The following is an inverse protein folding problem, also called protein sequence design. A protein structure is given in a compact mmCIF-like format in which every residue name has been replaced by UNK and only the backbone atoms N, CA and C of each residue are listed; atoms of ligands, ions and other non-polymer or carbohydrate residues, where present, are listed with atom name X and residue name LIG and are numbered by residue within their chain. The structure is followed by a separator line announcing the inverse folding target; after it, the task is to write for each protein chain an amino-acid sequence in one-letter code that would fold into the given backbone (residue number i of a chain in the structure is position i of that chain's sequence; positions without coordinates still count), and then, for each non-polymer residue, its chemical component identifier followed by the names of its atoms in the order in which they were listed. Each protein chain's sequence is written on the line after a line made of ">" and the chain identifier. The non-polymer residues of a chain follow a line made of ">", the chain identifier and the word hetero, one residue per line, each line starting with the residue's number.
data_IF_597009449977
#
_entry.id   IF_597009449977
#
_cell.length_a   1.000
_cell.length_b   1.000
_cell.length_c   1.000
_cell.angle_alpha   90.00
_cell.angle_beta   90.00
_cell.angle_gamma   90.00
#
_symmetry.space_group_name_H-M   'P 1'
#
loop_
_entity.id
_entity.type
_entity.pdbx_description
1 polymer ?
#
# COMPACT_ATOMS: atom_id res chain seq x y z
N UNK A 1 -1.07 32.38 11.14
CA UNK A 1 -0.99 31.26 10.54
C UNK A 1 -1.94 30.57 10.49
N UNK A 2 -1.68 29.73 11.39
CA UNK A 2 -2.93 28.41 11.79
C UNK A 2 -4.07 28.66 11.01
N UNK A 3 -4.90 29.61 11.74
CA UNK A 3 -6.18 29.83 10.84
C UNK A 3 -6.51 30.04 9.24
N UNK A 4 -5.57 30.55 8.84
CA UNK A 4 -5.18 30.64 7.42
C UNK A 4 -5.48 29.34 6.53
N UNK A 5 -4.12 28.70 7.22
CA UNK A 5 -4.25 27.08 6.49
C UNK A 5 -5.90 26.13 6.65
N UNK A 6 -6.27 26.40 8.31
CA UNK A 6 -7.12 25.96 8.25
C UNK A 6 -8.89 26.47 7.57
N UNK A 7 -8.79 27.60 7.64
CA UNK A 7 -9.56 28.39 6.22
C UNK A 7 -9.47 27.70 4.99
N UNK A 8 -8.24 27.90 4.38
CA UNK A 8 -7.58 26.96 2.97
C UNK A 8 -8.37 25.74 2.69
N UNK A 9 -8.10 24.66 4.12
CA UNK A 9 -8.59 23.04 4.27
C UNK A 9 -10.00 23.12 4.15
N UNK A 10 -10.63 24.00 4.71
CA UNK A 10 -12.23 23.85 4.49
C UNK A 10 -12.70 24.24 3.20
N UNK A 11 -12.38 25.44 2.43
CA UNK A 11 -12.64 25.84 1.13
C UNK A 11 -12.56 24.64 0.33
N UNK A 12 -10.90 24.41 0.38
CA UNK A 12 -10.97 23.30 -0.74
C UNK A 12 -12.28 22.03 -0.56
N UNK A 13 -12.28 21.96 1.17
CA UNK A 13 -12.95 20.42 1.14
C UNK A 13 -14.28 20.85 0.89
N UNK A 14 -14.84 21.93 1.54
CA UNK A 14 -16.13 22.06 0.62
C UNK A 14 -16.49 22.06 -0.79
N UNK A 15 -15.22 22.60 -1.55
CA UNK A 15 -15.44 22.93 -3.04
C UNK A 15 -15.29 21.23 -3.87
N UNK A 16 -14.45 20.51 -2.69
CA UNK A 16 -14.36 19.12 -3.39
C UNK A 16 -15.46 18.22 -2.95
N UNK A 17 -16.17 18.39 -1.84
CA UNK A 17 -17.23 17.75 -1.50
C UNK A 17 -18.32 17.56 -1.86
N UNK A 18 -18.57 19.13 -2.76
CA UNK A 18 -19.76 19.61 -3.50
C UNK A 18 -19.57 19.04 -4.94
N UNK A 19 -18.27 18.63 -5.42
CA UNK A 19 -18.03 18.28 -6.88
C UNK A 19 -18.29 16.24 -6.59
N UNK A 20 -18.02 16.03 -5.31
CA UNK A 20 -18.21 14.26 -5.10
C UNK A 20 -19.80 14.49 -5.39
N UNK A 21 -20.78 15.05 -4.12
CA UNK A 21 -21.81 15.50 -3.80
C UNK A 21 -22.83 14.88 -5.62
N UNK A 22 -22.13 16.39 -5.97
CA UNK A 22 -23.26 16.49 -7.73
C UNK A 22 -23.19 15.68 -8.37
N UNK A 23 -21.61 14.92 -8.53
CA UNK A 23 -21.53 13.80 -9.48
C UNK A 23 -21.81 12.41 -9.08
N UNK A 24 -22.21 12.16 -7.97
CA UNK A 24 -22.31 11.13 -6.99
C UNK A 24 -22.83 9.46 -8.15
N UNK A 25 -23.42 9.70 -9.06
CA UNK A 25 -23.59 8.70 -10.23
C UNK A 25 -22.33 8.45 -11.16
N UNK A 26 -21.30 8.93 -11.28
CA UNK A 26 -20.11 8.59 -11.29
C UNK A 26 -19.18 8.41 -10.58
N UNK A 27 -19.08 8.96 -9.41
CA UNK A 27 -17.71 8.83 -8.41
C UNK A 27 -18.43 6.66 -8.82
N UNK A 28 -19.50 6.18 -7.88
CA UNK A 28 -20.07 5.14 -7.71
C UNK A 28 -19.58 4.64 -9.02
N UNK A 29 -19.86 4.60 -10.28
CA UNK A 29 -19.39 3.87 -11.73
C UNK A 29 -18.20 3.74 -11.59
N UNK A 30 -17.11 5.11 -11.43
CA UNK A 30 -16.04 5.38 -11.53
C UNK A 30 -15.19 3.94 -10.45
N UNK A 31 -15.84 4.06 -8.82
CA UNK A 31 -15.03 3.23 -8.20
C UNK A 31 -15.43 1.65 -8.00
N UNK A 32 -16.43 1.95 -8.96
CA UNK A 32 -16.84 0.03 -9.50
C UNK A 32 -15.91 -0.31 -10.48
N UNK A 33 -15.73 0.34 -11.48
CA UNK A 33 -15.04 -0.05 -13.01
C UNK A 33 -13.26 -0.27 -12.15
N UNK A 34 -13.05 0.97 -10.93
CA UNK A 34 -11.81 0.52 -10.47
C UNK A 34 -11.78 -0.64 -9.85
N UNK A 35 -12.61 -1.03 -9.22
CA UNK A 35 -12.23 -1.75 -8.44
C UNK A 35 -12.36 -3.54 -9.48
N UNK A 36 -13.31 -3.63 -9.40
CA UNK A 36 -13.58 -4.37 -10.84
C UNK A 36 -12.79 -4.94 -11.50
N UNK A 37 -11.74 -3.99 -12.57
CA UNK A 37 -10.92 -3.81 -13.42
C UNK A 37 -9.08 -3.81 -12.94
N UNK A 38 -9.31 -2.89 -11.57
CA UNK A 38 -7.49 -2.74 -11.50
C UNK A 38 -7.82 -3.69 -9.96
N UNK A 39 -8.53 -3.94 -9.07
CA UNK A 39 -8.15 -4.73 -8.01
C UNK A 39 -8.30 -6.48 -8.34
N UNK A 40 -9.62 -6.29 -8.95
CA UNK A 40 -10.07 -7.83 -9.03
C UNK A 40 -8.97 -8.40 -10.92
N UNK A 41 -9.29 -7.57 -11.51
CA UNK A 41 -8.81 -8.22 -12.60
C UNK A 41 -7.32 -8.09 -12.22
N UNK A 42 -6.06 -7.11 -11.89
CA UNK A 42 -5.06 -6.93 -11.75
C UNK A 42 -4.64 -8.40 -11.26
N UNK A 43 -5.90 -8.73 -9.51
CA UNK A 43 -5.31 -9.79 -9.24
C UNK A 43 -5.11 -10.69 -9.45
N UNK A 44 -6.35 -11.62 -10.46
CA UNK A 44 -6.29 -12.30 -11.46
C UNK A 44 -5.50 -12.46 -12.38
N UNK A 45 -4.72 -11.38 -13.27
CA UNK A 45 -4.01 -11.43 -14.25
C UNK A 45 -2.60 -11.91 -13.40
N UNK A 46 -2.28 -11.27 -12.09
CA UNK A 46 -0.91 -11.47 -11.62
C UNK A 46 -1.11 -12.91 -11.46
N UNK A 47 -2.21 -13.50 -10.31
CA UNK A 47 -2.06 -15.27 -10.30
C UNK A 47 -1.87 -16.00 -11.85
N UNK A 48 -2.19 -15.43 -12.84
CA UNK A 48 -2.25 -16.50 -13.84
C UNK A 48 -0.52 -16.60 -14.26
N UNK A 49 -0.03 -14.65 -14.26
CA UNK A 49 1.41 -14.64 -15.07
C UNK A 49 2.22 -15.64 -13.68
N UNK A 50 1.66 -15.86 -12.48
CA UNK A 50 2.44 -16.01 -11.83
C UNK A 50 2.53 -18.01 -11.42
N UNK A 51 1.66 -18.55 -12.05
CA UNK A 51 1.58 -20.11 -12.46
C UNK A 51 1.75 -20.12 -13.86
N UNK A 52 1.61 -19.31 -14.66
CA UNK A 52 2.11 -19.62 -15.90
C UNK A 52 4.10 -20.00 -16.36
N UNK A 53 5.01 -18.93 -15.95
CA UNK A 53 5.93 -18.82 -15.40
C UNK A 53 6.39 -17.20 -15.54
N UNK A 54 6.99 -16.50 -14.06
CA UNK A 54 6.93 -15.77 -13.55
C UNK A 54 8.38 -15.63 -13.66
N UNK A 55 9.10 -14.41 -14.58
CA UNK A 55 10.10 -14.03 -15.36
C UNK A 55 10.86 -15.14 -16.02
N UNK A 56 10.63 -15.61 -16.31
CA UNK A 56 10.79 -17.54 -17.24
C UNK A 56 11.30 -18.09 -16.21
N UNK A 57 11.86 -17.87 -15.20
CA UNK A 57 11.84 -19.21 -13.44
C UNK A 57 10.55 -19.95 -13.84
N UNK A 58 11.01 -21.35 -14.39
CA UNK A 58 10.10 -21.96 -14.16
C UNK A 58 10.07 -22.93 -12.78
N UNK A 59 8.88 -22.67 -12.25
CA UNK A 59 8.55 -22.95 -10.97
C UNK A 59 7.92 -24.53 -10.60
N UNK A 60 7.56 -24.94 -9.38
CA UNK A 60 6.95 -26.23 -9.61
C UNK A 60 5.05 -26.14 -9.71
N UNK A 61 5.30 -26.42 -10.90
CA UNK A 61 3.67 -26.21 -11.50
C UNK A 61 2.58 -26.38 -11.12
N UNK A 62 2.31 -27.91 -10.91
CA UNK A 62 1.65 -28.23 -9.72
C UNK A 62 1.32 -27.72 -8.56
N UNK A 63 2.35 -27.09 -7.61
CA UNK A 63 1.84 -26.00 -6.08
C UNK A 63 1.45 -24.79 -7.09
N UNK A 64 2.21 -24.42 -7.69
CA UNK A 64 1.98 -22.88 -8.30
C UNK A 64 0.24 -22.48 -8.59
N UNK A 65 -0.27 -24.15 -9.27
CA UNK A 65 -1.48 -24.24 -10.11
C UNK A 65 -2.56 -23.96 -8.36
N UNK A 66 -2.30 -24.85 -7.53
CA UNK A 66 -2.91 -24.99 -6.52
C UNK A 66 -2.80 -24.01 -5.47
N UNK A 67 -1.32 -23.26 -5.25
CA UNK A 67 -1.49 -22.10 -4.87
C UNK A 67 -2.62 -20.92 -5.54
N UNK A 68 -2.51 -20.80 -6.91
CA UNK A 68 -3.01 -19.87 -7.12
C UNK A 68 -4.90 -20.23 -7.17
N UNK A 69 -5.25 -21.35 -7.23
CA UNK A 69 -6.38 -21.70 -7.59
C UNK A 69 -6.98 -20.76 -5.27
N UNK A 70 -6.27 -20.98 -4.40
CA UNK A 70 -6.55 -21.49 -3.30
C UNK A 70 -6.79 -19.52 -3.02
N UNK A 71 -5.93 -18.90 -3.65
CA UNK A 71 -6.20 -17.37 -3.84
C UNK A 71 -6.87 -17.14 -4.31
N UNK A 72 -7.51 -17.08 -5.83
CA UNK A 72 -8.92 -17.09 -6.71
C UNK A 72 -9.72 -17.78 -5.79
N UNK A 73 -10.05 -18.24 -5.02
CA UNK A 73 -11.17 -18.63 -4.18
C UNK A 73 -11.01 -17.52 -2.87
N UNK A 74 -10.32 -17.09 -2.62
CA UNK A 74 -9.88 -15.80 -1.66
C UNK A 74 -10.51 -14.77 -2.73
N UNK A 75 -10.35 -14.59 -2.89
CA UNK A 75 -10.82 -13.50 -3.94
C UNK A 75 -12.11 -13.38 -4.31
N UNK A 76 -12.90 -14.68 -5.09
CA UNK A 76 -14.17 -14.74 -4.92
C UNK A 76 -14.81 -14.69 -3.88
N UNK A 77 -14.33 -15.01 -2.85
CA UNK A 77 -14.92 -14.84 -1.39
C UNK A 77 -15.05 -13.53 -1.51
N UNK A 78 -14.21 -12.56 -1.62
CA UNK A 78 -14.32 -11.65 -1.26
C UNK A 78 -15.26 -10.55 -2.28
N UNK A 79 -15.28 -11.23 -3.49
CA UNK A 79 -15.94 -10.80 -4.73
C UNK A 79 -17.44 -10.98 -4.41
N UNK A 80 -18.09 -11.96 -3.79
CA UNK A 80 -19.40 -12.20 -3.36
C UNK A 80 -19.69 -12.59 -2.24
N UNK A 81 -18.98 -13.00 -1.16
CA UNK A 81 -19.81 -13.50 0.03
C UNK A 81 -19.20 -11.87 1.40
N UNK A 82 -18.52 -11.30 1.62
CA UNK A 82 -17.82 -10.75 2.32
C UNK A 82 -18.27 -8.76 2.38
N UNK A 83 -18.08 -8.40 1.30
CA UNK A 83 -18.16 -7.14 0.92
C UNK A 83 -18.09 -6.01 -0.11
N UNK A 84 -17.92 -6.50 -0.74
CA UNK A 84 -17.72 -5.88 -2.42
C UNK A 84 -19.35 -5.62 -2.48
N UNK A 85 -19.92 -6.94 -3.19
CA UNK A 85 -21.36 -5.92 -4.27
C UNK A 85 -22.07 -5.37 -3.18
N UNK A 86 -22.12 -5.59 -1.90
CA UNK A 86 -22.97 -5.00 -0.89
C UNK A 86 -22.86 -3.19 -0.45
N UNK A 87 -21.24 -3.71 -0.24
CA UNK A 87 -20.91 -1.91 -0.07
C UNK A 87 -20.63 -1.01 -1.58
N UNK A 88 -20.46 -1.80 -2.40
CA UNK A 88 -20.51 -0.49 -3.55
C UNK A 88 -22.14 -0.18 -3.62
N UNK A 89 -23.10 -1.06 -3.78
CA UNK A 89 -24.80 -0.71 -3.29
C UNK A 89 -24.70 0.20 -2.67
N UNK A 90 -24.56 -0.09 -1.59
CA UNK A 90 -24.88 1.02 -0.18
C UNK A 90 -23.80 1.86 -0.56
N UNK A 91 -23.22 2.44 -0.68
CA UNK A 91 -21.40 3.01 -0.52
C UNK A 91 -22.59 4.61 -0.79
N UNK A 92 -21.95 5.21 1.07
CA UNK A 92 -22.81 6.73 1.11
C UNK A 92 -21.75 7.94 0.50
N UNK A 93 -21.43 7.58 -0.55
CA UNK A 93 -20.42 9.10 -1.38
C UNK A 93 -21.38 10.02 -1.01
N UNK A 94 -22.74 10.03 -0.80
CA UNK A 94 -23.38 11.54 -0.19
C UNK A 94 -22.95 12.22 1.24
N UNK A 95 -22.66 11.00 2.48
CA UNK A 95 -21.93 11.49 3.57
C UNK A 95 -20.78 11.76 3.30
N UNK A 96 -19.77 10.95 2.36
CA UNK A 96 -18.54 11.00 2.52
C UNK A 96 -18.25 12.80 1.75
N UNK A 97 -19.03 13.20 0.66
CA UNK A 97 -18.97 14.58 0.01
C UNK A 97 -19.19 15.16 1.44
N UNK A 98 -20.30 15.21 2.76
CA UNK A 98 -20.83 16.27 3.55
C UNK A 98 -19.92 16.51 4.79
N UNK A 99 -18.58 15.36 4.63
CA UNK A 99 -17.71 15.72 5.30
C UNK A 99 -16.35 16.36 4.78
N UNK A 100 -16.30 16.92 3.34
CA UNK A 100 -15.58 18.32 3.19
C UNK A 100 -16.06 19.35 3.75
N UNK A 101 -16.94 19.81 4.75
CA UNK A 101 -17.58 20.86 5.22
C UNK A 101 -15.99 20.75 6.48
N UNK A 102 -15.41 19.60 6.75
CA UNK A 102 -14.59 19.56 7.96
C UNK A 102 -13.14 20.04 7.36
N UNK A 103 -13.24 19.76 6.19
CA UNK A 103 -12.02 20.01 5.48
C UNK A 103 -11.36 18.85 4.47
N UNK A 104 -10.61 19.40 3.53
CA UNK A 104 -10.10 18.55 2.25
C UNK A 104 -8.97 17.60 3.17
N UNK A 105 -8.46 17.61 4.07
CA UNK A 105 -7.91 16.84 5.00
C UNK A 105 -8.54 15.57 5.22
N UNK A 106 -9.76 16.07 6.15
CA UNK A 106 -11.11 14.97 6.49
C UNK A 106 -11.49 13.85 4.90
N UNK A 107 -11.39 14.73 4.37
CA UNK A 107 -11.88 13.90 2.50
C UNK A 107 -10.90 13.17 2.41
N UNK A 108 -9.90 13.26 2.28
CA UNK A 108 -8.98 12.30 1.48
C UNK A 108 -8.41 11.65 2.62
N UNK A 109 -8.20 11.61 3.67
CA UNK A 109 -8.30 10.75 4.99
C UNK A 109 -9.52 9.14 4.44
N UNK A 110 -10.60 10.13 4.13
CA UNK A 110 -11.67 8.55 4.79
C UNK A 110 -11.99 8.69 2.90
N UNK A 111 -11.36 8.94 2.03
CA UNK A 111 -10.93 8.23 0.32
C UNK A 111 -9.96 7.12 0.89
N UNK A 112 -8.39 7.85 1.18
CA UNK A 112 -7.47 6.64 1.75
C UNK A 112 -8.05 5.29 2.55
N UNK A 113 -8.78 5.71 3.23
CA UNK A 113 -9.47 4.60 4.52
C UNK A 113 -10.66 3.84 3.64
N UNK A 114 -10.80 4.38 2.65
CA UNK A 114 -11.96 3.41 1.54
C UNK A 114 -11.19 2.62 1.01
N UNK A 115 -9.93 3.25 0.23
CA UNK A 115 -9.18 2.49 -1.12
C UNK A 115 -8.57 1.26 0.06
N UNK A 116 -8.36 1.75 1.28
CA UNK A 116 -7.80 0.67 2.11
C UNK A 116 -8.89 -1.03 2.48
N UNK A 117 -10.11 0.08 2.40
CA UNK A 117 -11.21 -1.41 2.35
C UNK A 117 -11.28 -1.66 0.75
N UNK A 118 -11.53 -1.44 -0.29
CA UNK A 118 -11.35 -1.92 -1.42
C UNK A 118 -10.35 -2.42 -1.73
N UNK A 119 -8.88 -2.31 -1.41
CA UNK A 119 -7.69 -3.09 -1.33
C UNK A 119 -7.95 -4.39 -0.62
N UNK A 120 -8.43 -4.62 0.38
CA UNK A 120 -8.51 -5.83 1.10
C UNK A 120 -7.99 -7.04 1.17
N UNK A 121 -8.85 -7.48 -0.26
CA UNK A 121 -8.24 -9.06 -0.84
C UNK A 121 -6.65 -8.84 -1.15
N UNK A 122 -5.83 -7.90 -1.33
CA UNK A 122 -4.62 -7.88 -1.69
C UNK A 122 -4.04 -7.99 -0.04
N UNK A 123 -4.19 -7.24 0.89
CA UNK A 123 -3.99 -7.64 2.11
C UNK A 123 -3.73 -8.86 2.83
N UNK A 124 -5.13 -9.48 2.50
CA UNK A 124 -5.57 -10.62 2.73
C UNK A 124 -4.88 -11.95 2.28
N UNK A 125 -4.47 -11.92 1.19
CA UNK A 125 -3.41 -12.47 0.00
C UNK A 125 -1.81 -12.20 1.06
N UNK A 126 -1.63 -11.10 1.31
CA UNK A 126 -0.12 -10.78 1.68
C UNK A 126 -0.18 -11.44 3.25
N UNK A 127 -1.09 -11.39 3.67
CA UNK A 127 -0.28 -12.15 5.19
C UNK A 127 -0.61 -13.73 5.14
N UNK A 128 -1.66 -14.34 3.99
CA UNK A 128 -1.64 -15.49 4.33
C UNK A 128 -0.06 -16.27 3.39
N UNK A 129 0.21 -15.20 2.73
CA UNK A 129 1.55 -14.98 2.02
C UNK A 129 2.71 -15.23 2.34
N UNK A 130 2.85 -14.32 3.35
CA UNK A 130 3.92 -14.35 4.38
C UNK A 130 4.05 -14.93 5.51
N UNK A 131 2.53 -15.48 5.89
CA UNK A 131 2.17 -16.52 7.61
C UNK A 131 3.21 -17.61 6.58
N UNK A 132 2.78 -18.14 5.31
CA UNK A 132 3.53 -19.44 4.52
C UNK A 132 5.16 -19.60 4.29
N UNK A 133 5.64 -18.28 3.51
CA UNK A 133 6.95 -18.02 3.69
C UNK A 133 7.47 -18.12 4.58
N UNK A 134 6.86 -17.34 6.37
CA UNK A 134 7.77 -17.91 7.56
C UNK A 134 8.22 -19.16 7.93
N UNK A 135 6.93 -19.62 7.57
CA UNK A 135 6.32 -20.94 8.10
C UNK A 135 7.61 -22.09 7.14
N UNK A 136 7.78 -21.94 5.94
CA UNK A 136 8.71 -22.68 5.14
C UNK A 136 10.01 -22.48 5.36
N UNK A 137 10.37 -20.92 5.59
CA UNK A 137 11.50 -20.67 6.16
C UNK A 137 11.92 -21.55 6.93
N UNK A 138 11.08 -21.47 8.68
CA UNK A 138 11.42 -22.01 9.58
C UNK A 138 11.88 -23.39 9.44
N UNK A 139 11.10 -24.13 8.82
CA UNK A 139 10.55 -25.95 8.66
C UNK A 139 12.34 -25.75 7.78
N UNK A 140 12.47 -25.36 7.00
CA UNK A 140 13.78 -25.51 5.56
C UNK A 140 14.45 -25.42 6.60
N UNK A 141 14.80 -24.33 7.76
CA UNK A 141 16.28 -24.20 8.25
C UNK A 141 16.46 -25.31 9.09
N UNK A 142 15.22 -25.14 9.97
CA UNK A 142 15.24 -26.78 10.73
C UNK A 142 16.00 -28.04 10.13
N UNK A 143 15.23 -28.19 9.15
CA UNK A 143 15.58 -29.66 8.12
C UNK A 143 17.60 -29.43 7.71
N UNK A 144 17.28 -28.31 7.70
CA UNK A 144 19.15 -28.17 6.76
C UNK A 144 19.82 -28.28 8.06
N UNK A 145 19.36 -27.91 9.32
CA UNK A 145 20.36 -28.14 10.56
C UNK A 145 20.44 -30.16 10.44
N UNK A 146 19.53 -30.55 11.08
CA UNK A 146 18.82 -32.08 10.38
C UNK A 146 19.97 -32.61 9.62
N UNK A 147 19.81 -32.05 8.44
CA UNK A 147 21.02 -32.41 7.47
C UNK A 147 22.18 -32.61 7.77
N UNK A 148 22.27 -31.65 8.71
CA UNK A 148 24.00 -31.28 9.15
C UNK A 148 24.43 -32.34 10.63
N UNK A 149 23.62 -32.93 10.89
CA UNK A 149 23.50 -33.66 12.05
C UNK A 149 23.42 -32.83 13.17
N UNK A 150 23.38 -31.53 13.46
CA UNK A 150 22.79 -30.86 14.61
C UNK A 150 21.54 -30.69 15.05
N UNK A 151 20.92 -30.55 15.96
CA UNK A 151 19.89 -30.21 16.95
C UNK A 151 20.16 -28.68 17.73
N UNK A 152 19.05 -28.19 17.45
CA UNK A 152 18.32 -27.01 18.05
C UNK A 152 18.00 -27.48 19.52
N UNK A 153 18.70 -27.19 20.88
CA UNK A 153 18.96 -27.16 21.90
C UNK A 153 17.76 -26.15 23.33
N UNK A 154 17.41 -26.34 23.28
CA UNK A 154 16.41 -24.83 23.80
C UNK A 154 16.59 -24.46 25.43
N UNK A 155 17.38 -25.57 26.18
CA UNK A 155 17.93 -25.14 27.17
C UNK A 155 19.07 -24.41 27.61
N UNK A 156 19.87 -24.43 25.93
CA UNK A 156 20.97 -23.50 25.89
C UNK A 156 21.34 -22.80 24.76
N UNK A 157 19.50 -22.56 24.12
CA UNK A 157 19.81 -21.49 23.21
C UNK A 157 20.61 -21.65 22.54
N UNK A 158 21.06 -22.85 21.86
CA UNK A 158 22.43 -22.78 20.84
C UNK A 158 22.48 -24.08 20.34
N UNK A 159 22.64 -24.30 18.92
CA UNK A 159 22.77 -25.37 18.04
C UNK A 159 23.73 -26.54 18.40
N UNK A 160 23.49 -27.79 18.77
CA UNK A 160 24.81 -28.71 18.85
C UNK A 160 24.68 -29.70 17.90
N UNK A 161 26.06 -30.59 17.80
CA UNK A 161 25.42 -31.67 16.88
C UNK A 161 24.99 -32.81 17.85
N UNK A 162 24.01 -33.55 16.95
CA UNK A 162 22.92 -34.59 17.55
C UNK A 162 23.82 -35.76 16.37
N UNK A 163 23.39 -36.85 17.37
CA UNK A 163 23.40 -38.39 16.28
C UNK A 163 22.36 -38.57 15.83
N UNK A 164 22.02 -38.46 15.06
CA UNK A 164 20.57 -39.13 14.51
C UNK A 164 20.78 -40.72 13.75
N UNK A 165 19.77 -41.16 13.98
CA UNK A 165 19.73 -42.53 13.30
C UNK A 165 19.37 -42.78 12.00
N UNK A 166 19.83 -43.35 10.77
CA UNK A 166 20.13 -43.54 9.33
C UNK A 166 18.60 -43.18 8.98
N UNK A 167 17.53 -43.69 9.63
CA UNK A 167 16.40 -43.48 9.12
C UNK A 167 15.72 -42.40 9.23
N UNK A 168 15.69 -41.46 10.77
CA UNK A 168 15.99 -40.38 10.72
C UNK A 168 16.51 -39.08 10.19
N UNK A 169 17.88 -39.29 9.56
CA UNK A 169 18.26 -38.73 8.55
C UNK A 169 17.83 -38.66 7.28
N UNK A 170 17.94 -39.91 6.77
CA UNK A 170 17.02 -40.04 5.76
C UNK A 170 15.31 -39.41 5.51
N UNK A 171 14.82 -39.93 6.35
CA UNK A 171 13.52 -38.83 5.90
C UNK A 171 14.02 -37.33 6.49
N UNK A 172 14.55 -36.67 7.01
CA UNK A 172 14.76 -35.47 7.06
C UNK A 172 15.72 -34.93 5.39
N UNK A 173 16.05 -36.30 4.69
CA UNK A 173 16.66 -35.56 3.84
C UNK A 173 15.91 -35.33 2.57
N UNK A 174 14.47 -36.74 2.56
CA UNK A 174 14.00 -36.13 1.85
C UNK A 174 13.13 -35.02 1.84
N UNK A 175 12.42 -35.13 2.97
CA UNK A 175 11.17 -33.32 3.16
C UNK A 175 12.00 -32.43 3.16
N UNK A 176 13.38 -32.18 3.05
CA UNK A 176 14.18 -30.49 2.39
C UNK A 176 14.08 -30.88 1.26
N UNK A 177 14.66 -31.66 0.51
CA UNK A 177 15.03 -31.38 -0.94
C UNK A 177 13.37 -31.23 -1.35
N UNK A 178 12.58 -31.68 -1.17
CA UNK A 178 10.98 -31.61 -1.22
C UNK A 178 10.62 -29.91 -0.79
N UNK A 179 10.75 -29.80 0.26
CA UNK A 179 10.56 -28.13 0.61
C UNK A 179 11.33 -27.16 0.08
N UNK A 180 12.41 -27.57 -0.53
CA UNK A 180 13.88 -26.70 -0.80
C UNK A 180 13.17 -26.28 -2.75
N UNK A 181 12.24 -27.92 -2.99
CA UNK A 181 11.89 -27.55 -4.26
C UNK A 181 11.25 -26.58 -4.28
N UNK A 182 10.30 -26.58 -3.39
CA UNK A 182 8.51 -25.75 -3.28
C UNK A 182 8.94 -24.30 -2.79
N UNK A 183 10.42 -24.49 -1.98
CA UNK A 183 10.44 -22.53 -1.48
C UNK A 183 10.19 -21.79 -2.51
N UNK A 184 10.62 -21.88 -3.72
CA UNK A 184 10.85 -20.98 -4.93
C UNK A 184 9.76 -20.39 -5.28
N UNK A 185 8.93 -21.14 -5.13
CA UNK A 185 7.50 -21.11 -5.58
C UNK A 185 6.77 -20.22 -4.74
N UNK A 186 7.03 -20.31 -3.41
CA UNK A 186 5.90 -19.88 -2.11
C UNK A 186 6.94 -18.18 -2.06
N UNK A 187 8.12 -18.35 -2.44
CA UNK A 187 8.60 -16.89 -2.52
C UNK A 187 8.51 -15.92 -3.27
N UNK A 188 8.60 -16.43 -4.55
CA UNK A 188 7.85 -15.65 -5.36
C UNK A 188 6.14 -15.25 -5.46
N UNK A 189 5.40 -15.81 -4.64
CA UNK A 189 3.96 -15.52 -4.75
C UNK A 189 4.10 -14.25 -3.73
N UNK A 190 4.86 -14.70 -2.57
CA UNK A 190 5.13 -13.63 -1.31
C UNK A 190 5.60 -12.36 -2.06
N UNK A 191 6.93 -12.66 -2.87
CA UNK A 191 7.15 -10.83 -3.31
C UNK A 191 6.07 -10.66 -4.37
N UNK A 192 5.55 -11.13 -5.10
CA UNK A 192 4.23 -10.90 -5.66
C UNK A 192 3.40 -9.59 -4.68
N UNK A 193 3.00 -10.37 -3.87
CA UNK A 193 1.91 -9.93 -2.75
C UNK A 193 2.50 -8.46 -2.15
N UNK A 194 3.74 -8.59 -1.95
CA UNK A 194 4.20 -7.51 -0.98
C UNK A 194 4.67 -6.34 -1.74
N UNK A 195 4.98 -6.63 -3.50
CA UNK A 195 5.24 -5.70 -4.19
C UNK A 195 4.01 -5.05 -4.63
N UNK A 196 2.68 -5.97 -5.17
CA UNK A 196 1.23 -5.17 -5.07
C UNK A 196 0.81 -4.13 -3.64
N UNK A 197 1.34 -4.82 -2.33
CA UNK A 197 0.65 -4.18 -1.20
C UNK A 197 1.75 -2.84 -0.75
N UNK A 198 3.06 -2.88 -1.35
CA UNK A 198 3.84 -1.84 -1.34
C UNK A 198 3.11 -0.27 -1.75
N UNK A 199 2.97 -1.02 -3.87
CA UNK A 199 2.36 0.09 -4.58
C UNK A 199 1.16 0.34 -3.95
N UNK A 200 0.21 -0.26 -3.38
CA UNK A 200 -1.03 0.28 -2.82
C UNK A 200 -0.55 1.17 -1.68
N UNK A 201 -0.37 1.11 -0.86
CA UNK A 201 0.61 1.96 0.58
C UNK A 201 1.41 3.11 0.04
N UNK A 202 2.13 2.96 -1.31
CA UNK A 202 3.04 4.39 -1.86
C UNK A 202 1.95 5.32 -2.34
N UNK A 203 0.91 4.71 -2.97
CA UNK A 203 -0.35 5.62 -3.41
C UNK A 203 -0.98 6.20 -2.64
N UNK A 204 -1.51 5.77 -1.65
CA UNK A 204 -1.94 6.30 -0.37
C UNK A 204 -1.65 7.29 0.04
N UNK A 205 0.19 6.81 0.54
CA UNK A 205 1.00 7.95 1.17
C UNK A 205 1.33 9.33 0.30
N UNK A 206 1.26 9.06 -1.37
CA UNK A 206 1.23 9.93 -1.88
C UNK A 206 0.05 10.64 -2.60
N UNK A 207 -0.94 10.40 -2.05
CA UNK A 207 -2.50 11.41 -1.94
C UNK A 207 -2.35 12.31 -0.73
N UNK A 208 -2.02 11.39 0.58
CA UNK A 208 -2.10 12.25 1.75
C UNK A 208 -0.94 13.45 1.40
N UNK A 209 0.19 12.82 1.25
CA UNK A 209 1.65 14.13 1.06
C UNK A 209 1.11 15.03 -0.17
N UNK A 210 0.25 14.65 -1.32
CA UNK A 210 0.34 15.63 -2.32
C UNK A 210 -1.06 16.83 -1.68
N UNK A 211 -1.63 16.23 -1.06
CA UNK A 211 -2.52 17.51 -0.17
C UNK A 211 -1.97 18.55 0.94
N UNK A 212 -1.17 17.79 1.74
CA UNK A 212 -0.53 18.51 2.35
C UNK A 212 0.74 19.40 2.17
N UNK A 213 1.22 18.99 1.04
CA UNK A 213 2.00 20.09 0.33
C UNK A 213 1.00 21.10 -0.12
N UNK A 214 0.02 20.68 -1.39
CA UNK A 214 -1.19 21.45 -1.15
C UNK A 214 -1.24 22.93 -0.24
N UNK A 215 -1.55 22.21 1.10
CA UNK A 215 -2.01 23.23 2.28
C UNK A 215 -0.39 24.06 2.71
N UNK A 216 0.54 23.43 2.66
CA UNK A 216 1.56 24.61 2.65
C UNK A 216 2.01 24.90 1.36
N UNK A 217 1.42 24.97 0.42
CA UNK A 217 1.53 26.19 -0.82
C UNK A 217 0.57 27.81 -0.13
N UNK A 218 1.87 28.48 -0.44
CA UNK A 218 1.20 29.75 0.12
C UNK A 218 0.26 30.70 -1.12
N UNK A 219 -0.64 30.00 -1.18
CA UNK A 219 -2.10 30.80 -1.89
C UNK A 219 -2.36 32.34 -1.09
N UNK A 220 -1.75 32.64 -0.27
CA UNK A 220 -2.15 33.68 0.57
C UNK A 220 -1.26 34.63 -0.34
N UNK A 221 0.19 34.80 -0.19
CA UNK A 221 1.28 35.10 -1.28
C UNK A 221 1.21 35.97 -2.25
N UNK A 222 0.41 34.48 -3.40
CA UNK A 222 -0.31 34.52 -4.70
C UNK A 222 -1.47 35.48 -4.62
N UNK A 223 -2.84 35.20 -4.15
CA UNK A 223 -3.97 36.14 -4.00
C UNK A 223 -3.20 37.23 -3.28
N UNK A 224 -2.44 37.37 -2.53
CA UNK A 224 -1.60 38.62 -1.94
C UNK A 224 -1.44 39.19 -3.80
N UNK A 225 -0.58 38.90 -3.72
CA UNK A 225 0.17 39.49 -5.33
C UNK A 225 -1.08 39.38 -6.20
N UNK A 226 -1.83 38.94 -7.16
CA UNK A 226 -2.89 39.23 -7.40
C UNK A 226 -4.27 40.07 -6.94
N UNK A 227 -4.62 40.28 -6.25
CA UNK A 227 -5.77 41.38 -5.85
C UNK A 227 -4.86 42.53 -5.20
N UNK A 228 -3.70 42.57 -4.37
CA UNK A 228 -3.64 43.52 -3.76
C UNK A 228 -1.78 44.12 -3.92
N UNK A 229 -1.13 44.22 -4.93
CA UNK A 229 0.28 44.17 -4.90
C UNK A 229 0.95 45.33 -3.96
N UNK A 230 0.47 45.94 -3.67
CA UNK A 230 0.75 47.29 -2.68
C UNK A 230 0.63 46.83 -1.41
N UNK A 231 0.39 45.57 -0.52
CA UNK A 231 0.34 45.43 0.69
C UNK A 231 1.23 43.92 0.99
N UNK A 232 2.51 44.01 0.08
CA UNK A 232 3.82 42.63 0.40
C UNK A 232 4.56 43.85 0.65
N UNK A 233 5.20 44.06 1.80
CA UNK A 233 6.11 44.43 2.62
C UNK A 233 7.70 44.10 2.10
N UNK A 234 8.22 44.51 1.06
CA UNK A 234 9.37 44.86 0.62
C UNK A 234 9.08 45.29 -0.79
N UNK A 235 10.19 46.50 -0.61
CA UNK A 235 11.34 47.08 -1.55
C UNK A 235 12.28 48.26 -1.38
N UNK A 236 10.90 48.99 0.13
CA UNK A 236 11.66 49.63 0.57
C UNK A 236 12.59 50.22 1.55
N UNK A 237 13.10 48.98 1.85
CA UNK A 237 14.51 48.81 3.30
C UNK A 237 15.55 48.75 2.23
N UNK A 238 15.72 49.09 0.62
CA UNK A 238 16.73 48.77 0.02
C UNK A 238 16.90 50.10 -0.06
N UNK A 239 16.46 51.73 -0.20
CA UNK A 239 16.86 52.86 -0.64
C UNK A 239 17.86 53.50 0.85
N UNK A 240 17.70 53.21 1.87
CA UNK A 240 18.49 53.89 2.91
C UNK A 240 19.77 53.60 3.42
N UNK A 241 20.53 52.42 2.88
CA UNK A 241 21.74 52.68 2.88
C UNK A 241 23.15 52.48 1.36
N UNK A 242 22.61 54.19 0.99
CA UNK A 242 23.10 54.73 0.00
C UNK A 242 23.52 56.00 0.20
N UNK A 243 24.21 56.46 1.48
CA UNK A 243 24.88 57.54 2.14
C UNK A 243 25.64 58.02 0.73
N UNK A 244 25.95 58.85 0.23
CA UNK A 244 26.95 59.08 -0.07
C UNK A 244 28.65 59.43 -0.04
N UNK A 245 29.44 59.07 0.15
CA UNK A 245 30.84 59.38 0.40
C UNK A 245 30.80 60.71 -0.36
N UNK A 246 30.97 62.11 0.03
CA UNK A 246 31.39 63.18 -0.16
C UNK A 246 31.81 64.32 0.31
N UNK A 247 33.41 64.00 -0.11
CA UNK A 247 34.30 64.76 0.04
C UNK A 247 34.21 66.44 0.65
N UNK A 248 34.72 67.10 1.47
CA UNK A 248 35.09 68.68 1.25
C UNK A 248 35.91 69.09 1.80
N UNK A 249 37.18 68.99 1.93
CA UNK A 249 38.54 69.91 2.16
C UNK A 249 39.26 69.95 3.02
#
# INVERSE_FOLDING_TARGET
>A
NLLWICMNDVIIGVALGSLIRDNRSLFLTVTETFVRTYVLGYLRDLLQWLSSWPMGIKLNDEVADVICRAFLGLSNLWEHAVCLEPMLAHLPIACIGLTGVLGASTLIGLVADLLSVLTLPFFACYVVAAFTFRQSFSMLHALFDVFRGRKFNPLRNRTEPATYEVDELLLGTILFVMLSAIFPTIMAFYFAFASSRLLILSSQALLITAVEALDAFPLFLLLLRFKSPHRLPGWSFLFLHSTPIGAVT
#
